data_IF_646711905675
#
_entry.id   IF_646711905675
#
_cell.length_a   1.000
_cell.length_b   1.000
_cell.length_c   1.000
_cell.angle_alpha   90.00
_cell.angle_beta   90.00
_cell.angle_gamma   90.00
#
_symmetry.space_group_name_H-M   'P 1'
#
loop_
_entity.id
_entity.type
_entity.pdbx_description
1 polymer ?
#
# COMPACT_ATOMS: atom_id res chain seq x y z
N UNK A 1 -4.14 -3.37 0.32
CA UNK A 1 -3.35 -2.11 -1.15
C UNK A 1 -2.22 -3.60 -1.44
N UNK A 2 -2.41 -3.70 -2.79
CA UNK A 2 -1.46 -4.45 -2.88
C UNK A 2 -0.26 -4.10 -3.65
N UNK A 3 0.73 -4.58 -3.26
CA UNK A 3 1.79 -4.55 -3.42
C UNK A 3 2.68 -4.80 -4.65
N UNK A 4 2.25 -4.27 -5.94
CA UNK A 4 2.39 -4.23 -7.55
C UNK A 4 2.47 -3.28 -7.78
N UNK A 5 1.85 -1.65 -6.82
CA UNK A 5 1.19 -0.78 -7.63
C UNK A 5 2.48 -0.05 -8.24
N UNK A 6 3.97 0.14 -7.62
CA UNK A 6 4.72 0.47 -8.58
C UNK A 6 6.03 -0.20 -8.44
N UNK A 7 6.36 -0.79 -7.62
CA UNK A 7 7.64 -1.70 -7.91
C UNK A 7 8.16 -3.31 -6.58
N UNK A 8 8.85 -4.14 -7.17
CA UNK A 8 9.28 -4.95 -6.07
C UNK A 8 9.46 -4.72 -4.61
N UNK A 9 10.27 -3.45 -4.81
CA UNK A 9 11.23 -2.93 -3.62
C UNK A 9 10.21 -2.42 -2.50
N UNK A 10 9.29 -1.56 -3.30
CA UNK A 10 8.05 -0.58 -2.35
C UNK A 10 7.12 -1.91 -1.69
N UNK A 11 6.62 -2.97 -2.68
CA UNK A 11 5.96 -4.08 -2.31
C UNK A 11 6.85 -4.70 -0.83
N UNK A 12 7.76 -5.22 -0.82
CA UNK A 12 8.56 -5.28 0.61
C UNK A 12 8.32 -4.47 1.63
N UNK A 13 8.75 -3.22 1.49
CA UNK A 13 8.87 -2.06 2.40
C UNK A 13 7.76 -2.26 3.30
N UNK A 14 6.12 -1.81 2.17
CA UNK A 14 5.31 -2.39 2.69
C UNK A 14 4.60 -3.57 3.95
N UNK A 15 5.26 -4.35 3.21
CA UNK A 15 4.87 -6.33 3.75
C UNK A 15 5.58 -5.99 5.49
N UNK A 16 6.96 -4.87 5.20
CA UNK A 16 7.46 -5.18 6.68
C UNK A 16 6.86 -3.96 7.15
N UNK A 17 6.33 -2.84 6.85
CA UNK A 17 5.08 -2.14 7.54
C UNK A 17 4.06 -2.88 7.89
N UNK A 18 3.19 -3.54 7.33
CA UNK A 18 2.03 -4.75 7.82
C UNK A 18 2.64 -5.66 8.93
N UNK A 19 3.73 -6.08 8.90
CA UNK A 19 4.06 -7.17 10.21
C UNK A 19 4.35 -6.46 10.96
N UNK A 20 4.84 -4.91 11.00
CA UNK A 20 5.55 -3.92 12.40
C UNK A 20 3.59 -3.43 12.68
N UNK A 21 2.84 -3.42 12.45
CA UNK A 21 1.13 -3.48 12.29
C UNK A 21 0.87 -4.75 13.38
N UNK A 22 0.87 -5.99 12.32
CA UNK A 22 0.53 -6.60 13.51
C UNK A 22 1.03 -6.92 14.47
N UNK A 23 2.38 -7.17 14.51
CA UNK A 23 2.97 -7.01 15.95
C UNK A 23 3.04 -5.80 17.44
N UNK A 24 2.33 -5.00 16.90
CA UNK A 24 2.60 -3.38 17.65
C UNK A 24 3.75 -3.05 18.00
N UNK A 25 4.62 -3.37 16.84
CA UNK A 25 6.21 -2.89 17.41
C UNK A 25 6.50 -1.65 16.95
N UNK A 26 7.48 -0.86 17.55
CA UNK A 26 7.77 0.66 17.70
C UNK A 26 8.51 0.65 16.76
N UNK A 27 9.11 -0.31 15.44
CA UNK A 27 9.84 -0.64 14.28
C UNK A 27 9.13 -0.19 13.64
N UNK A 28 7.52 0.22 13.33
CA UNK A 28 6.65 0.41 12.65
C UNK A 28 6.62 2.10 12.01
N UNK A 29 7.33 2.61 13.14
CA UNK A 29 8.12 4.42 12.54
C UNK A 29 9.19 4.39 11.93
N UNK A 30 9.86 3.29 12.29
CA UNK A 30 11.46 2.95 10.42
C UNK A 30 11.09 2.84 9.54
N UNK A 31 9.71 1.39 9.86
CA UNK A 31 9.82 1.12 8.82
C UNK A 31 8.15 2.01 7.42
N UNK A 32 7.65 2.94 8.37
CA UNK A 32 6.98 3.56 7.26
C UNK A 32 8.06 4.98 7.21
N UNK A 33 9.32 5.64 7.49
CA UNK A 33 9.83 5.75 6.98
C UNK A 33 10.70 5.68 5.75
N UNK A 34 10.87 4.60 6.12
CA UNK A 34 11.82 3.81 5.14
C UNK A 34 10.78 3.36 3.99
N UNK A 35 9.58 3.22 4.11
CA UNK A 35 8.89 3.17 2.89
C UNK A 35 8.64 4.63 2.09
N UNK A 36 8.10 5.19 3.34
CA UNK A 36 7.65 6.72 2.61
C UNK A 36 8.84 7.75 1.52
N UNK A 37 10.12 7.57 2.17
CA UNK A 37 11.42 7.82 1.55
C UNK A 37 11.41 7.28 0.21
N UNK A 38 11.54 6.09 0.20
CA UNK A 38 11.30 5.11 -1.51
C UNK A 38 10.99 5.28 -2.04
N UNK A 39 9.44 5.29 -1.77
CA UNK A 39 8.34 6.05 -2.58
C UNK A 39 8.32 7.62 -3.19
N UNK A 40 9.03 8.34 -2.34
CA UNK A 40 9.56 9.67 -2.97
C UNK A 40 10.32 9.33 -3.96
N UNK A 41 11.33 9.12 -3.16
CA UNK A 41 12.53 8.51 -4.61
C UNK A 41 11.61 8.24 -5.63
N UNK A 42 10.90 7.13 -6.26
CA UNK A 42 10.57 6.45 -6.50
C UNK A 42 10.05 7.17 -7.28
N UNK A 43 9.15 8.45 -7.05
CA UNK A 43 8.16 9.31 -7.79
C UNK A 43 9.35 10.13 -8.69
N UNK A 44 10.42 10.40 -8.18
CA UNK A 44 11.52 11.30 -8.65
C UNK A 44 12.22 10.72 -9.60
N UNK A 45 12.54 9.40 -9.41
CA UNK A 45 13.06 8.54 -10.51
C UNK A 45 12.65 8.46 -11.48
N UNK A 46 11.12 8.44 -11.36
CA UNK A 46 10.29 7.97 -12.67
C UNK A 46 9.73 9.50 -13.53
N UNK A 47 9.78 10.57 -12.74
CA UNK A 47 9.78 11.62 -13.31
C UNK A 47 11.41 12.59 -13.70
N UNK A 48 12.26 11.49 -13.63
CA UNK A 48 13.36 12.22 -13.92
C UNK A 48 14.40 13.41 -12.96
N UNK A 49 13.53 13.93 -11.74
CA UNK A 49 13.94 14.95 -10.96
C UNK A 49 14.92 14.80 -10.07
N UNK A 50 15.91 15.38 -10.26
CA UNK A 50 17.57 15.06 -9.73
C UNK A 50 17.09 15.44 -8.27
N UNK A 51 17.63 14.58 -7.56
CA UNK A 51 17.65 14.46 -6.09
C UNK A 51 18.96 14.12 -5.44
N UNK A 52 19.84 14.52 -4.40
CA UNK A 52 20.88 13.96 -3.57
C UNK A 52 20.23 12.45 -2.87
N UNK A 53 20.57 11.14 -3.62
CA UNK A 53 20.06 9.94 -2.97
C UNK A 53 20.65 9.54 -1.14
N UNK A 54 22.01 10.15 -1.08
CA UNK A 54 22.29 10.38 0.35
C UNK A 54 21.20 10.93 1.35
N UNK A 55 20.44 11.94 0.96
CA UNK A 55 19.38 12.47 1.53
C UNK A 55 18.43 11.57 2.17
N UNK A 56 17.77 11.98 3.69
CA UNK A 56 16.96 11.54 3.71
C UNK A 56 15.78 12.15 3.51
N UNK A 57 14.64 11.32 4.14
CA UNK A 57 13.62 11.56 3.81
C UNK A 57 13.23 13.11 3.96
N UNK A 58 13.67 13.75 5.60
CA UNK A 58 13.11 15.13 5.63
C UNK A 58 13.91 16.04 5.40
N UNK A 59 14.55 16.12 4.84
CA UNK A 59 15.47 16.81 3.89
C UNK A 59 14.63 17.08 2.51
N UNK A 60 14.55 15.59 1.97
CA UNK A 60 14.47 16.01 0.47
C UNK A 60 12.94 16.18 0.65
N UNK A 61 12.00 16.28 1.14
CA UNK A 61 10.41 16.87 1.54
C UNK A 61 10.46 18.61 1.47
N UNK A 62 11.61 19.57 2.04
CA UNK A 62 12.25 20.34 2.14
C UNK A 62 12.71 21.09 1.11
N UNK A 63 13.23 20.43 0.46
CA UNK A 63 14.29 20.67 -0.90
C UNK A 63 13.25 21.46 -1.98
N UNK A 64 13.55 22.33 -2.43
CA UNK A 64 12.87 23.61 -3.05
C UNK A 64 12.61 22.85 -4.57
N UNK A 65 12.92 22.05 -5.25
CA UNK A 65 12.84 21.42 -6.36
C UNK A 65 11.91 20.30 -6.30
N UNK A 66 12.34 19.39 -5.18
CA UNK A 66 10.84 18.50 -4.60
C UNK A 66 9.64 19.00 -4.49
N UNK A 67 9.52 19.93 -3.65
CA UNK A 67 8.95 20.55 -3.47
C UNK A 67 7.57 21.18 -4.06
N UNK A 68 8.52 22.09 -5.14
CA UNK A 68 7.64 22.38 -6.30
C UNK A 68 7.40 21.21 -7.48
N UNK A 69 8.02 20.28 -7.18
CA UNK A 69 7.10 19.19 -7.56
C UNK A 69 5.79 18.47 -7.15
N UNK A 70 6.23 18.64 -5.72
CA UNK A 70 4.79 17.98 -5.28
C UNK A 70 3.66 18.45 -4.63
N UNK A 71 3.87 20.08 -5.31
CA UNK A 71 2.96 21.02 -4.98
C UNK A 71 2.27 21.49 -6.28
N UNK A 72 3.32 21.65 -7.26
CA UNK A 72 2.74 22.30 -8.26
C UNK A 72 2.56 21.11 -9.83
N UNK A 73 3.11 20.12 -9.20
CA UNK A 73 2.94 19.20 -10.53
C UNK A 73 1.97 18.11 -10.34
N UNK A 74 2.31 17.35 -8.98
CA UNK A 74 1.37 16.38 -8.38
C UNK A 74 0.29 16.90 -7.66
N UNK A 75 0.04 18.52 -7.64
CA UNK A 75 -1.08 19.13 -7.08
C UNK A 75 -1.45 18.52 -5.33
N UNK A 76 -0.30 17.89 -4.76
CA UNK A 76 -0.71 18.06 -2.95
C UNK A 76 -1.36 18.72 -2.69
N UNK A 77 -2.42 19.12 -1.86
CA UNK A 77 -3.16 19.97 -1.14
C UNK A 77 -2.10 20.42 0.00
N UNK A 78 -1.71 21.89 0.44
CA UNK A 78 -1.19 22.20 1.82
C UNK A 78 -1.27 21.82 2.75
N UNK A 79 -2.68 21.35 3.20
CA UNK A 79 -2.82 20.61 4.23
C UNK A 79 -1.74 19.10 4.46
N UNK A 80 -2.16 18.37 3.22
CA UNK A 80 -1.10 17.11 2.56
C UNK A 80 0.50 17.47 2.85
N UNK A 81 1.04 17.87 2.63
CA UNK A 81 2.14 18.77 2.16
C UNK A 81 2.88 18.77 3.59
N UNK A 82 2.20 19.75 4.20
CA UNK A 82 2.49 20.39 5.63
C UNK A 82 2.41 19.31 6.72
N UNK A 83 2.06 18.02 6.28
CA UNK A 83 2.15 17.02 7.60
C UNK A 83 2.94 16.21 7.03
N UNK A 84 3.49 15.76 6.22
CA UNK A 84 5.20 15.15 5.89
C UNK A 84 5.95 15.24 7.19
N UNK A 85 6.42 16.71 7.17
CA UNK A 85 7.78 17.17 7.67
C UNK A 85 6.97 16.61 9.21
N UNK A 86 5.78 17.23 9.42
CA UNK A 86 5.16 16.62 10.78
C UNK A 86 5.63 15.26 10.84
N UNK A 87 4.86 13.75 10.44
CA UNK A 87 4.83 12.99 10.54
C UNK A 87 6.41 12.37 10.23
N UNK A 88 7.22 12.78 9.46
CA UNK A 88 8.41 12.23 9.78
C UNK A 88 9.26 12.60 11.09
N UNK A 89 9.26 14.08 11.20
CA UNK A 89 9.76 14.61 12.81
C UNK A 89 8.88 13.46 13.72
N UNK A 90 7.89 13.18 14.00
CA UNK A 90 7.13 12.41 15.11
C UNK A 90 7.70 10.85 14.74
N UNK A 91 8.34 10.68 13.82
CA UNK A 91 8.53 8.91 13.14
C UNK A 91 9.75 9.26 14.10
N UNK A 92 11.10 9.86 13.60
CA UNK A 92 12.10 10.67 14.34
C UNK A 92 12.21 10.39 15.90
N UNK A 93 11.05 11.30 16.44
CA UNK A 93 11.03 11.31 17.81
C UNK A 93 10.71 10.04 18.65
N UNK A 94 9.72 9.58 18.38
CA UNK A 94 9.19 8.02 18.52
C UNK A 94 10.87 6.55 18.35
N UNK A 95 11.75 6.78 17.26
CA UNK A 95 12.85 6.02 17.18
C UNK A 95 14.31 6.45 18.13
N UNK A 96 13.82 7.52 18.60
CA UNK A 96 15.01 7.98 19.96
C UNK A 96 14.10 7.83 21.05
N UNK A 97 12.45 7.70 21.14
CA UNK A 97 12.17 7.72 22.50
C UNK A 97 11.31 5.68 22.80
N UNK A 98 11.97 4.82 23.64
CA UNK A 98 11.96 3.54 23.39
C UNK A 98 10.78 3.56 24.33
N UNK A 99 10.14 4.28 24.48
CA UNK A 99 8.80 3.83 25.94
C UNK A 99 7.20 4.02 25.23
N UNK A 100 6.93 4.29 24.04
CA UNK A 100 5.59 4.39 23.75
C UNK A 100 5.45 3.46 23.08
N UNK A 101 4.22 2.70 23.63
CA UNK A 101 3.84 1.62 22.65
C UNK A 101 3.38 2.03 21.08
N UNK A 102 2.95 1.37 20.17
CA UNK A 102 2.69 1.55 18.81
C UNK A 102 0.80 1.71 19.57
N UNK A 103 -0.12 2.92 18.95
CA UNK A 103 -1.34 3.02 19.37
C UNK A 103 -2.28 3.01 17.66
N UNK A 104 -3.04 2.38 17.71
CA UNK A 104 -4.11 2.07 16.38
C UNK A 104 -4.34 3.78 15.36
N UNK A 105 -4.48 4.34 16.54
CA UNK A 105 -5.24 5.63 16.06
C UNK A 105 -3.56 6.66 15.60
N UNK A 106 -2.60 6.13 15.89
CA UNK A 106 -1.52 6.44 15.24
C UNK A 106 -0.87 6.37 13.60
N UNK A 107 -1.07 4.67 13.96
CA UNK A 107 -1.69 4.06 12.47
C UNK A 107 -2.01 4.08 11.45
N UNK A 108 -3.37 4.80 11.81
CA UNK A 108 -4.65 4.68 11.32
C UNK A 108 -3.78 6.18 10.32
N UNK A 109 -3.35 7.49 11.28
CA UNK A 109 -3.17 8.45 10.63
C UNK A 109 -2.01 8.71 10.26
N UNK A 110 -1.32 7.87 10.09
CA UNK A 110 0.31 7.72 9.60
C UNK A 110 0.03 7.25 8.06
N UNK A 111 -1.03 6.11 7.82
CA UNK A 111 -1.26 5.71 6.63
C UNK A 111 -2.20 6.38 5.58
N UNK A 112 -2.78 7.04 6.69
CA UNK A 112 -3.74 8.01 5.74
C UNK A 112 -2.88 9.24 4.63
N UNK A 113 -2.12 9.84 5.39
CA UNK A 113 -1.06 10.56 4.64
C UNK A 113 -0.18 9.84 3.90
N UNK A 114 0.10 8.84 4.18
CA UNK A 114 0.85 8.11 3.05
C UNK A 114 0.00 7.42 1.94
N UNK A 115 -1.34 6.86 2.19
CA UNK A 115 -1.85 7.05 1.24
C UNK A 115 -2.60 8.15 0.20
N UNK A 116 -2.98 9.22 1.33
CA UNK A 116 -2.78 10.18 -0.02
C UNK A 116 -1.93 10.55 -0.53
N UNK A 117 -0.84 10.69 -0.14
CA UNK A 117 0.29 11.09 -1.12
C UNK A 117 0.44 10.18 -2.16
N UNK A 118 0.55 8.88 -2.13
CA UNK A 118 0.22 7.78 -3.34
C UNK A 118 -0.44 8.06 -4.06
N UNK A 119 -1.83 8.54 -3.73
CA UNK A 119 -3.05 8.77 -4.29
C UNK A 119 -2.87 10.23 -5.36
N UNK A 120 -2.27 10.87 -4.65
CA UNK A 120 -1.74 12.29 -5.44
C UNK A 120 -1.30 11.57 -7.01
N UNK A 121 0.35 11.23 -6.91
CA UNK A 121 0.39 10.35 -7.51
C UNK A 121 0.09 9.59 -8.44
N UNK A 122 -0.74 8.58 -7.83
CA UNK A 122 -1.58 7.48 -9.08
C UNK A 122 -2.80 8.28 -10.10
N UNK A 123 -3.17 9.13 -9.67
CA UNK A 123 -4.48 10.46 -10.13
C UNK A 123 -3.23 10.82 -11.21
N UNK A 124 -2.11 11.56 -10.94
CA UNK A 124 -1.33 11.92 -11.58
C UNK A 124 -0.74 11.34 -13.31
N UNK A 125 -0.61 10.12 -12.87
CA UNK A 125 -0.32 8.97 -13.88
C UNK A 125 -1.29 8.58 -14.54
N UNK A 126 -2.18 7.68 -13.93
CA UNK A 126 -3.14 7.14 -14.49
C UNK A 126 -5.32 7.55 -14.23
N UNK A 127 -4.68 8.78 -13.69
CA UNK A 127 -6.37 9.44 -13.28
C UNK A 127 -7.34 8.71 -12.30
N UNK A 128 -6.63 7.58 -11.54
CA UNK A 128 -7.46 6.62 -10.59
C UNK A 128 -7.28 6.68 -9.37
N UNK A 129 -8.11 6.78 -8.13
CA UNK A 129 -8.10 6.78 -7.13
C UNK A 129 -8.14 5.61 -6.13
N UNK A 130 -7.44 5.49 -5.20
CA UNK A 130 -7.19 4.51 -4.38
C UNK A 130 -7.52 4.60 -2.98
N UNK A 131 -8.93 3.82 -2.31
CA UNK A 131 -9.67 3.98 -1.55
C UNK A 131 -8.32 3.19 -0.22
N UNK A 132 -8.33 4.08 0.46
CA UNK A 132 -7.91 4.01 2.18
C UNK A 132 -8.81 2.93 3.05
N UNK A 133 -8.26 1.73 2.84
CA UNK A 133 -9.43 0.97 4.02
C UNK A 133 -8.68 1.07 5.46
N UNK A 134 -9.31 1.99 6.41
CA UNK A 134 -8.62 2.12 7.44
C UNK A 134 -9.09 0.93 8.45
N UNK A 135 -10.64 -0.03 7.48
CA UNK A 135 -10.81 -0.67 8.81
C UNK A 135 -9.99 -2.14 8.57
N UNK A 136 -9.34 -2.26 7.64
CA UNK A 136 -8.32 -3.53 7.16
C UNK A 136 -7.37 -3.20 8.07
N UNK A 137 -6.55 -2.19 8.74
CA UNK A 137 -5.47 -1.76 9.21
C UNK A 137 -5.76 -1.99 10.67
N UNK A 138 -6.76 -1.73 11.18
CA UNK A 138 -7.55 -1.92 12.67
C UNK A 138 -8.00 -3.25 12.96
N UNK A 139 -8.17 -4.31 11.56
CA UNK A 139 -8.08 -5.54 11.88
C UNK A 139 -7.01 -6.18 12.04
N UNK A 140 -5.62 -5.83 11.42
CA UNK A 140 -4.33 -6.52 11.27
C UNK A 140 -3.60 -6.17 12.77
N UNK A 141 -4.40 -4.84 13.20
CA UNK A 141 -3.12 -4.63 14.46
C UNK A 141 -3.09 -5.05 15.62
N UNK A 142 -2.22 -5.40 15.91
CA UNK A 142 -2.14 -6.00 17.29
C UNK A 142 -2.93 -8.09 17.03
N UNK A 143 -3.64 -8.75 16.09
CA UNK A 143 -4.02 -9.78 15.46
C UNK A 143 -3.40 -11.31 16.17
N UNK A 144 -1.99 -11.19 15.78
CA UNK A 144 -1.19 -12.10 16.40
C UNK A 144 -0.93 -11.71 18.30
N UNK A 145 -0.93 -10.91 18.53
CA UNK A 145 -0.17 -10.83 20.18
C UNK A 145 -1.62 -11.19 20.76
N UNK A 146 -3.00 -10.09 20.54
CA UNK A 146 -3.63 -10.66 20.78
C UNK A 146 -4.52 -12.00 21.11
N UNK A 147 -4.38 -12.86 20.25
CA UNK A 147 -4.16 -14.54 19.85
C UNK A 147 -3.43 -14.80 20.94
N UNK A 148 -1.78 -14.51 20.94
CA UNK A 148 -0.70 -15.28 21.67
C UNK A 148 -0.96 -14.58 23.59
N UNK A 149 -1.67 -13.26 23.64
CA UNK A 149 -2.17 -13.18 24.87
C UNK A 149 -3.29 -14.25 25.60
N UNK A 150 -4.33 -14.55 24.64
CA UNK A 150 -5.22 -15.75 25.20
C UNK A 150 -5.06 -16.82 25.30
N UNK A 151 -4.07 -16.88 24.51
CA UNK A 151 -3.03 -18.52 24.77
C UNK A 151 -2.39 -18.40 26.10
N UNK A 152 -1.51 -17.90 26.05
CA UNK A 152 -0.77 -17.39 27.45
C UNK A 152 -1.46 -17.14 28.94
N UNK A 153 -2.90 -16.69 28.73
CA UNK A 153 -3.55 -16.48 29.97
C UNK A 153 -4.04 -18.07 30.23
N UNK A 154 -4.75 -19.22 29.38
CA UNK A 154 -5.14 -19.89 29.11
C UNK A 154 -3.63 -21.02 29.98
N UNK A 155 -2.68 -20.68 29.44
CA UNK A 155 -1.77 -21.91 29.56
C UNK A 155 -1.41 -21.26 31.32
N UNK A 156 -1.34 -20.20 31.70
CA UNK A 156 -0.81 -19.74 33.09
C UNK A 156 -2.04 -20.14 33.89
N UNK A 157 -3.41 -19.92 33.95
CA UNK A 157 -4.30 -20.42 34.54
C UNK A 157 -4.21 -21.92 34.49
N UNK A 158 -4.52 -23.07 33.78
CA UNK A 158 -4.14 -24.22 33.71
C UNK A 158 -3.18 -25.03 34.32
N UNK A 159 -1.97 -24.13 34.59
CA UNK A 159 -0.56 -24.14 35.22
C UNK A 159 -0.60 -23.94 37.28
N UNK A 160 -1.93 -22.86 37.33
CA UNK A 160 -2.06 -22.51 38.87
C UNK A 160 -3.31 -23.50 39.12
N UNK A 161 -4.26 -24.08 38.25
CA UNK A 161 -4.94 -25.01 38.53
C UNK A 161 -4.27 -26.29 38.74
N UNK A 162 -3.01 -26.86 38.04
CA UNK A 162 -2.37 -28.02 38.43
C UNK A 162 -1.73 -27.53 39.63
N UNK A 163 -0.97 -26.59 39.88
CA UNK A 163 -0.12 -26.21 40.88
C UNK A 163 -1.29 -26.44 42.04
N UNK A 164 -2.24 -25.79 42.46
CA UNK A 164 -3.27 -25.54 43.92
C UNK A 164 -3.62 -27.22 43.69
N UNK A 165 -3.90 -27.91 42.52
CA UNK A 165 -4.34 -29.33 42.51
C UNK A 165 -3.07 -30.54 43.65
N UNK A 166 -1.98 -29.89 43.28
CA UNK A 166 -0.64 -30.48 43.61
C UNK A 166 -0.14 -30.24 44.77
N UNK A 167 -1.05 -28.77 45.47
CA UNK A 167 -0.49 -28.38 46.95
C UNK A 167 -1.57 -29.00 47.66
N UNK A 168 -2.97 -29.24 47.52
CA UNK A 168 -3.65 -29.66 48.02
C UNK A 168 -3.78 -31.07 48.09
N UNK A 169 -2.61 -31.99 47.80
CA UNK A 169 -2.66 -33.61 47.75
C UNK A 169 -4.08 -34.13 47.01
N UNK A 170 -4.72 -33.77 46.92
CA UNK A 170 -5.88 -34.35 46.51
C UNK A 170 -5.83 -35.12 44.55
N UNK A 171 -4.99 -34.65 43.76
CA UNK A 171 -4.41 -35.88 42.48
C UNK A 171 -3.81 -36.89 42.75
N UNK A 172 -4.68 -37.85 42.32
CA UNK A 172 -4.75 -39.30 42.10
C UNK A 172 -3.42 -39.63 41.16
N UNK A 173 -2.62 -40.36 40.91
CA UNK A 173 -1.29 -40.52 40.26
C UNK A 173 -2.16 -40.60 38.36
N UNK A 174 -3.29 -41.23 38.87
CA UNK A 174 -4.08 -40.90 37.34
C UNK A 174 -4.66 -39.59 36.98
N UNK A 175 -5.04 -38.66 37.96
CA UNK A 175 -5.40 -37.17 37.75
C UNK A 175 -4.19 -36.64 37.39
N UNK A 176 -2.99 -36.98 37.74
CA UNK A 176 -2.34 -35.79 37.24
C UNK A 176 -1.81 -36.43 35.82
N UNK A 177 -1.64 -37.43 35.48
CA UNK A 177 -1.25 -38.36 33.97
C UNK A 177 -2.82 -37.18 33.07
N UNK A 178 -4.05 -37.28 33.93
CA UNK A 178 -4.71 -37.01 32.57
C UNK A 178 -4.62 -34.77 32.54
N UNK A 179 -3.96 -34.48 33.48
CA UNK A 179 -4.02 -33.58 32.96
C UNK A 179 -2.59 -32.79 32.01
N UNK A 180 -1.35 -34.16 32.56
CA UNK A 180 -0.56 -33.82 31.46
C UNK A 180 -0.90 -34.52 30.35
N UNK A 181 -2.29 -35.11 29.74
CA UNK A 181 -2.93 -35.69 28.53
C UNK A 181 -3.20 -34.01 28.18
N UNK A 182 -4.05 -33.33 28.81
CA UNK A 182 -4.74 -32.04 28.53
C UNK A 182 -3.66 -31.36 28.05
N UNK A 183 -2.47 -31.27 28.56
CA UNK A 183 -2.10 -29.92 28.14
C UNK A 183 -1.02 -30.11 26.94
N UNK A 184 -0.98 -31.64 27.00
CA UNK A 184 -0.28 -32.25 25.33
C UNK A 184 -1.33 -31.57 24.50
N UNK A 185 -2.72 -32.48 24.67
CA UNK A 185 -3.28 -31.96 23.73
C UNK A 185 -3.94 -30.33 23.34
N UNK A 186 -3.60 -29.62 24.19
CA UNK A 186 -3.79 -27.92 23.81
C UNK A 186 -2.18 -27.41 23.39
N UNK A 187 -1.27 -28.02 23.82
CA UNK A 187 0.09 -27.50 22.78
C UNK A 187 -0.16 -28.12 21.38
N UNK A 188 -0.84 -29.25 20.84
CA UNK A 188 -0.76 -29.91 19.89
C UNK A 188 -2.15 -28.81 18.85
N UNK A 189 -3.14 -28.71 19.51
CA UNK A 189 -4.02 -27.44 19.62
C UNK A 189 -3.34 -26.50 19.25
N UNK A 190 -2.69 -25.68 19.58
CA UNK A 190 -2.12 -24.51 19.95
C UNK A 190 -1.22 -23.98 18.49
N UNK A 191 -0.36 -25.84 17.90
CA UNK A 191 0.63 -25.40 17.00
C UNK A 191 -0.73 -26.13 15.80
N UNK A 192 -1.68 -26.35 15.83
CA UNK A 192 -2.42 -27.02 14.39
C UNK A 192 -3.15 -25.41 14.17
N UNK A 193 -3.62 -24.29 15.23
CA UNK A 193 -3.96 -23.15 15.13
C UNK A 193 -3.23 -22.23 14.50
N UNK A 194 -1.44 -21.93 14.88
CA UNK A 194 -0.59 -21.70 14.26
C UNK A 194 -0.67 -22.06 12.35
N UNK A 195 -0.42 -23.52 12.31
CA UNK A 195 -0.37 -23.70 10.89
C UNK A 195 -1.78 -22.99 10.42
N UNK A 196 -2.98 -23.66 10.82
CA UNK A 196 -4.25 -22.94 9.92
C UNK A 196 -4.15 -21.39 9.83
N UNK A 197 -3.20 -20.82 10.62
CA UNK A 197 -2.98 -19.14 10.80
C UNK A 197 -2.46 -18.92 9.55
N UNK A 198 -1.19 -19.40 9.17
CA UNK A 198 -0.39 -19.70 8.25
C UNK A 198 -0.53 -19.91 7.01
N UNK A 199 -1.32 -21.30 6.69
CA UNK A 199 -2.27 -21.34 5.59
C UNK A 199 -3.86 -20.64 5.23
N UNK A 200 -4.23 -19.62 5.94
CA UNK A 200 -5.53 -18.85 5.66
C UNK A 200 -4.79 -17.83 5.55
N UNK A 201 -3.41 -17.38 6.19
CA UNK A 201 -2.57 -15.94 5.37
C UNK A 201 -1.97 -16.51 4.08
N UNK A 202 -1.51 -17.44 3.56
CA UNK A 202 -1.44 -17.86 2.44
C UNK A 202 -2.44 -17.66 1.17
N UNK A 203 -3.74 -18.45 2.05
CA UNK A 203 -4.82 -18.53 1.04
C UNK A 203 -5.49 -16.60 0.80
N UNK A 204 -5.27 -15.62 1.61
CA UNK A 204 -5.77 -14.62 1.39
C UNK A 204 -4.86 -14.15 0.33
N UNK A 205 -3.15 -14.29 0.50
CA UNK A 205 -2.20 -13.81 -0.10
C UNK A 205 -2.80 -13.91 -1.44
N UNK A 206 -2.81 -15.21 -1.55
CA UNK A 206 -3.48 -15.92 -3.28
C UNK A 206 -5.22 -15.20 -3.89
N UNK A 207 -5.84 -14.97 -2.86
CA UNK A 207 -7.02 -14.70 -3.34
C UNK A 207 -7.03 -12.79 -3.72
N UNK A 208 -6.04 -12.15 -2.72
CA UNK A 208 -5.64 -10.90 -3.02
C UNK A 208 -4.63 -10.68 -4.57
N UNK A 209 -3.86 -11.26 -5.15
CA UNK A 209 -3.27 -11.63 -5.80
C UNK A 209 -4.50 -12.08 -7.28
N UNK A 210 -4.97 -12.81 -6.98
CA UNK A 210 -6.27 -13.15 -8.42
C UNK A 210 -7.42 -11.83 -8.54
N UNK A 211 -7.63 -11.33 -6.90
CA UNK A 211 -8.42 -9.92 -6.96
C UNK A 211 -7.54 -9.02 -7.94
N UNK A 212 -6.63 -8.88 -7.60
CA UNK A 212 -5.71 -7.84 -7.98
C UNK A 212 -5.66 -7.92 -9.81
N UNK A 213 -4.80 -9.21 -10.46
CA UNK A 213 -5.47 -9.65 -11.50
C UNK A 213 -5.70 -9.29 -12.08
N UNK A 214 -7.49 -9.82 -12.05
CA UNK A 214 -8.64 -9.60 -12.50
C UNK A 214 -9.19 -8.13 -12.76
N UNK A 215 -8.59 -7.35 -11.56
CA UNK A 215 -8.44 -5.68 -11.61
C UNK A 215 -7.46 -4.90 -12.87
N UNK A 216 -6.46 -5.33 -12.95
CA UNK A 216 -4.97 -4.87 -13.97
C UNK A 216 -5.80 -5.77 -14.95
N UNK A 217 -6.88 -6.44 -15.15
CA UNK A 217 -7.47 -7.04 -16.92
C UNK A 217 -8.34 -6.13 -17.09
N UNK A 218 -9.41 -5.76 -16.02
CA UNK A 218 -10.53 -5.21 -16.27
C UNK A 218 -9.44 -3.59 -16.67
N UNK A 219 -8.83 -3.11 -16.19
CA UNK A 219 -8.49 -1.90 -16.32
C UNK A 219 -8.08 -1.99 -17.53
N UNK A 220 -6.97 -2.49 -17.94
CA UNK A 220 -6.47 -2.56 -19.73
C UNK A 220 -7.57 -2.95 -20.69
N UNK A 221 -8.38 -3.78 -20.41
CA UNK A 221 -9.16 -3.79 -21.60
C UNK A 221 -10.29 -2.13 -21.44
N UNK A 222 -10.50 -1.42 -20.28
CA UNK A 222 -10.58 0.12 -20.35
C UNK A 222 -9.77 0.81 -21.23
N UNK A 223 -8.38 0.45 -20.82
CA UNK A 223 -7.20 1.30 -21.02
C UNK A 223 -7.78 1.11 -22.77
N UNK A 224 -7.69 -0.08 -23.70
CA UNK A 224 -7.69 -0.56 -24.80
C UNK A 224 -9.13 0.04 -25.45
N UNK A 225 -10.09 0.43 -24.66
CA UNK A 225 -11.57 0.94 -25.40
C UNK A 225 -11.12 2.01 -25.15
N UNK A 226 -10.60 2.78 -24.00
CA UNK A 226 -10.34 4.72 -24.09
C UNK A 226 -9.44 4.94 -25.73
N UNK A 227 -8.07 3.92 -25.68
CA UNK A 227 -7.32 4.25 -27.06
C UNK A 227 -8.18 3.93 -28.24
N UNK A 228 -9.05 3.29 -28.52
CA UNK A 228 -10.04 2.74 -30.00
C UNK A 228 -10.84 4.00 -29.91
N UNK A 229 -11.46 4.59 -29.19
CA UNK A 229 -12.15 5.65 -28.67
C UNK A 229 -11.77 7.18 -29.11
N UNK A 230 -10.00 7.13 -28.79
CA UNK A 230 -9.56 7.92 -29.22
C UNK A 230 -8.99 8.03 -30.88
N UNK A 231 -8.72 6.89 -31.12
CA UNK A 231 -8.73 6.58 -32.40
C UNK A 231 -10.18 6.76 -33.51
N UNK A 232 -11.10 6.65 -33.29
CA UNK A 232 -12.36 6.56 -33.77
C UNK A 232 -12.53 8.40 -33.56
N UNK A 233 -12.62 9.12 -32.46
CA UNK A 233 -12.88 10.01 -32.95
C UNK A 233 -11.44 11.06 -33.31
N UNK A 234 -10.00 10.86 -33.68
CA UNK A 234 -9.10 11.35 -34.47
C UNK A 234 -9.35 10.98 -36.13
N UNK A 235 -9.87 9.87 -36.23
CA UNK A 235 -10.21 9.52 -37.84
C UNK A 235 -12.22 10.71 -37.93
N UNK A 236 -12.70 10.45 -37.09
CA UNK A 236 -14.13 11.33 -37.57
C UNK A 236 -13.64 12.57 -37.52
N UNK A 237 -12.63 13.65 -36.87
CA UNK A 237 -12.30 14.93 -37.04
C UNK A 237 -11.73 15.25 -38.46
N UNK A 238 -10.71 14.17 -38.63
CA UNK A 238 -10.37 14.18 -40.21
C UNK A 238 -11.34 13.93 -41.15
N UNK A 239 -12.50 13.37 -40.94
CA UNK A 239 -13.23 13.01 -42.16
C UNK A 239 -14.41 14.20 -42.18
N UNK A 240 -14.63 15.03 -41.06
CA UNK A 240 -15.19 16.31 -40.59
C UNK A 240 -14.65 17.35 -41.32
N UNK A 241 -12.82 17.54 -41.21
CA UNK A 241 -12.44 18.10 -41.69
C UNK A 241 -12.42 18.15 -43.63
N UNK A 242 -12.34 16.88 -43.47
CA UNK A 242 -12.40 16.41 -45.25
C UNK A 242 -13.57 17.13 -45.97
N UNK A 243 -14.75 16.81 -45.66
CA UNK A 243 -16.49 17.07 -45.90
C UNK A 243 -16.46 18.74 -45.29
N UNK A 244 -15.95 18.93 -44.95
CA UNK A 244 -15.83 20.42 -44.59
C UNK A 244 -15.10 21.30 -45.51
N UNK A 245 -14.25 20.72 -46.18
CA UNK A 245 -13.38 21.63 -47.16
C UNK A 245 -14.08 21.28 -48.31
N UNK A 246 -14.18 20.11 -48.64
CA UNK A 246 -15.44 19.75 -49.65
C UNK A 246 -16.62 20.63 -50.07
N UNK A 247 -17.12 21.28 -48.94
CA UNK A 247 -18.36 21.75 -49.24
C UNK A 247 -17.98 23.21 -49.38
N UNK A 248 -16.06 23.76 -49.10
CA UNK A 248 -16.14 25.61 -49.40
C UNK A 248 -14.90 25.13 -50.51
N UNK A 249 -15.31 23.99 -51.42
CA UNK A 249 -14.81 23.54 -52.68
C UNK A 249 -13.31 23.45 -53.20
N UNK A 250 -12.58 23.20 -51.93
CA UNK A 250 -11.10 22.88 -51.99
C UNK A 250 -11.00 21.67 -51.86
N UNK A 251 -10.27 20.77 -52.60
CA UNK A 251 -9.95 19.69 -52.59
C UNK A 251 -8.55 19.98 -52.03
N UNK A 252 -8.47 18.66 -50.79
CA UNK A 252 -7.52 18.48 -49.85
C UNK A 252 -6.31 17.67 -50.22
N UNK A 253 -5.49 17.63 -50.35
CA UNK A 253 -4.64 16.87 -51.18
C UNK A 253 -4.07 15.86 -50.06
N UNK A 254 -3.60 14.74 -50.69
CA UNK A 254 -3.89 13.20 -49.80
C UNK A 254 -2.49 13.71 -48.70
N UNK A 255 -1.35 14.49 -49.16
CA UNK A 255 -0.29 15.00 -48.78
C UNK A 255 -0.49 16.25 -47.22
N UNK A 256 -1.40 16.96 -47.45
CA UNK A 256 -2.05 17.84 -46.46
C UNK A 256 -2.92 16.73 -45.50
N UNK A 257 -3.40 15.82 -45.71
CA UNK A 257 -4.41 14.76 -44.77
C UNK A 257 -3.00 13.96 -43.81
N UNK A 258 -1.89 13.56 -44.65
CA UNK A 258 -0.80 13.11 -44.57
C UNK A 258 -0.09 13.72 -43.02
N UNK A 259 0.14 14.80 -43.41
CA UNK A 259 0.72 15.95 -42.38
C UNK A 259 -0.16 16.15 -40.90
N UNK A 260 -1.45 16.03 -41.51
CA UNK A 260 -2.53 16.47 -40.39
C UNK A 260 -2.54 15.22 -39.53
N UNK A 261 -2.58 13.96 -39.97
CA UNK A 261 -2.42 12.29 -39.60
C UNK A 261 -0.77 12.77 -38.42
N UNK A 262 -0.39 13.15 -38.92
CA UNK A 262 1.29 12.88 -38.34
C UNK A 262 1.07 13.72 -37.56
N UNK A 263 0.77 14.75 -37.61
CA UNK A 263 -0.05 16.38 -36.18
C UNK A 263 -0.85 15.42 -35.07
N UNK A 264 -1.93 14.77 -35.79
CA UNK A 264 -2.97 13.81 -34.07
C UNK A 264 -2.16 12.99 -33.49
N UNK A 265 -1.93 12.13 -34.37
CA UNK A 265 -0.28 11.47 -33.77
C UNK A 265 1.14 11.76 -32.81
N UNK A 266 1.12 12.71 -33.33
CA UNK A 266 2.24 13.33 -32.27
C UNK A 266 1.42 14.04 -30.84
N UNK A 267 0.08 14.63 -31.12
CA UNK A 267 -0.58 14.66 -30.40
C UNK A 267 -0.66 13.82 -29.21
N UNK A 268 -1.35 12.67 -29.86
CA UNK A 268 -1.46 11.49 -29.03
C UNK A 268 -0.57 10.92 -28.26
N UNK A 269 0.71 10.78 -29.04
CA UNK A 269 1.92 9.93 -28.51
C UNK A 269 2.68 11.05 -27.44
N UNK A 270 1.51 12.11 -27.01
CA UNK A 270 2.51 13.46 -25.78
C UNK A 270 3.49 14.29 -26.23
N UNK A 271 3.83 14.02 -27.63
CA UNK A 271 4.72 15.16 -27.97
C UNK A 271 4.61 16.59 -28.28
N UNK A 272 5.09 17.57 -27.71
CA UNK A 272 4.49 18.71 -27.92
C UNK A 272 5.85 19.45 -29.01
#
# INVERSE_FOLDING_TARGET
MQNKLFNESLTTRFNTLERNIKSKSNSFYDSYLDLLEATIKYFLDENNIAYDDSRTCGYLVKEESIKNFLMNVLKLDDYTYNKLPDYIKKCNDHKHKKEKTLGIDSVINYLKVYYDLINYYIVFIKGIKIEYNAEYFTSIFGETERLNNKYREEVLRLKDELKESYDNNKLSEQDLEHYKSLLSIKDIELLNLDEQNQKLQAQISILKDIKLNSMEEKLNKTIDMLNNMQDYLVENRIIARRTSRLIDGREISDEELKVEREKLEAIKNGKR
#
